data_IF_838157430198
#
_entry.id   IF_838157430198
#
_cell.length_a   1.000
_cell.length_b   1.000
_cell.length_c   1.000
_cell.angle_alpha   90.00
_cell.angle_beta   90.00
_cell.angle_gamma   90.00
#
_symmetry.space_group_name_H-M   'P 1'
#
loop_
_entity.id
_entity.type
_entity.pdbx_description
1 polymer ?
#
# COMPACT_ATOMS: atom_id res chain seq x y z
N UNK A 1 16.53 -1.97 -1.40
CA UNK A 1 15.31 -1.63 -2.38
C UNK A 1 14.17 -2.47 -1.28
N UNK A 2 14.54 -3.53 -1.32
CA UNK A 2 13.06 -4.56 -0.62
C UNK A 2 12.99 -4.37 0.88
N UNK A 3 14.19 -4.05 1.58
CA UNK A 3 13.78 -3.74 2.79
C UNK A 3 13.18 -2.39 3.20
N UNK A 4 13.09 -1.50 2.34
CA UNK A 4 12.56 0.02 2.15
C UNK A 4 10.88 -0.27 1.93
N UNK A 5 10.79 -1.17 0.82
CA UNK A 5 9.64 -1.76 0.84
C UNK A 5 8.85 -1.95 2.34
N UNK A 6 9.01 -3.23 2.63
CA UNK A 6 8.80 -3.89 3.87
C UNK A 6 8.87 -3.00 5.25
N UNK A 7 9.97 -2.16 5.01
CA UNK A 7 9.75 -1.07 6.43
C UNK A 7 8.67 -0.47 6.44
N UNK A 8 8.62 0.02 5.35
CA UNK A 8 6.92 1.12 4.79
C UNK A 8 6.11 0.28 4.96
N UNK A 9 5.74 -0.51 4.12
CA UNK A 9 4.71 -1.83 4.44
C UNK A 9 4.52 -2.43 5.98
N UNK A 10 5.05 -2.37 7.20
CA UNK A 10 5.37 -2.83 8.30
C UNK A 10 4.63 -1.14 9.27
N UNK A 11 5.36 -0.01 8.79
CA UNK A 11 5.06 1.15 9.36
C UNK A 11 3.27 1.99 8.46
N UNK A 12 2.77 1.42 7.42
CA UNK A 12 1.54 1.41 6.96
C UNK A 12 0.44 0.60 7.57
N UNK A 13 1.10 -0.92 7.75
CA UNK A 13 0.47 -1.75 8.44
C UNK A 13 0.27 -1.24 10.28
N UNK A 14 1.30 -0.74 10.70
CA UNK A 14 0.55 -0.01 11.99
C UNK A 14 -0.35 1.00 12.04
N UNK A 15 -0.19 1.95 11.20
CA UNK A 15 -1.18 3.24 10.92
C UNK A 15 -2.68 2.39 10.84
N UNK A 16 -2.69 1.59 9.64
CA UNK A 16 -3.60 1.23 9.73
C UNK A 16 -4.58 0.42 10.70
N UNK A 17 -3.98 -0.47 11.70
CA UNK A 17 -4.46 -1.02 12.72
C UNK A 17 -4.73 0.07 14.30
N UNK A 18 -4.69 1.24 13.82
CA UNK A 18 -4.84 2.12 14.72
C UNK A 18 -6.37 2.61 15.05
N UNK A 19 -6.96 2.71 16.31
CA UNK A 19 -7.95 2.18 16.80
C UNK A 19 -8.75 3.99 16.38
N UNK A 20 -7.42 5.15 16.18
CA UNK A 20 -8.23 6.20 15.91
C UNK A 20 -8.37 6.24 14.51
N UNK A 21 -8.04 5.53 13.67
CA UNK A 21 -8.17 5.36 12.34
C UNK A 21 -9.93 5.06 11.85
N UNK A 22 -10.40 4.26 12.72
CA UNK A 22 -11.99 3.77 12.80
C UNK A 22 -12.64 5.02 13.47
N UNK A 23 -12.26 5.50 14.20
CA UNK A 23 -13.12 6.78 14.88
C UNK A 23 -13.04 8.12 13.72
N UNK A 24 -12.36 8.34 13.11
CA UNK A 24 -11.87 9.37 11.52
C UNK A 24 -12.23 9.25 10.38
N UNK A 25 -12.97 7.74 9.74
CA UNK A 25 -12.86 6.83 8.75
C UNK A 25 -13.90 7.99 7.94
N UNK A 26 -14.40 8.50 8.43
CA UNK A 26 -15.53 9.28 7.71
C UNK A 26 -15.09 11.02 7.24
N UNK A 27 -14.16 11.40 8.03
CA UNK A 27 -13.30 12.97 7.78
C UNK A 27 -12.82 13.07 6.77
N UNK A 28 -12.49 14.57 6.64
CA UNK A 28 -11.06 14.76 5.35
C UNK A 28 -10.28 14.53 6.09
N UNK A 29 -9.20 14.14 4.90
CA UNK A 29 -7.83 14.05 5.64
C UNK A 29 -7.37 14.81 5.39
N UNK A 30 -5.48 14.95 5.53
CA UNK A 30 -4.62 16.05 5.30
C UNK A 30 -4.48 16.03 3.52
N UNK A 31 -4.95 15.34 2.90
CA UNK A 31 -4.52 15.07 1.58
C UNK A 31 -5.65 15.39 0.65
N UNK A 32 -5.76 16.73 0.11
CA UNK A 32 -7.14 17.25 -0.36
C UNK A 32 -7.68 16.10 -1.53
N UNK A 33 -9.00 15.92 -1.86
CA UNK A 33 -9.29 15.39 -2.16
C UNK A 33 -10.04 13.86 -1.64
N UNK A 34 -9.29 13.74 -0.81
CA UNK A 34 -9.54 12.63 0.20
C UNK A 34 -10.12 12.58 1.88
N UNK A 35 -10.71 11.22 1.41
CA UNK A 35 -11.37 11.01 3.42
C UNK A 35 -9.98 10.40 3.80
N UNK A 36 -10.08 10.08 4.84
CA UNK A 36 -9.42 9.45 5.94
C UNK A 36 -9.46 8.28 5.41
N UNK A 37 -10.39 7.06 4.80
CA UNK A 37 -10.78 5.79 4.49
C UNK A 37 -10.35 5.90 3.30
N UNK A 38 -10.40 6.76 2.55
CA UNK A 38 -9.78 7.18 0.98
C UNK A 38 -8.16 6.65 1.23
N UNK A 39 -7.47 8.09 1.83
CA UNK A 39 -6.21 7.42 1.91
C UNK A 39 -5.52 6.50 2.94
N UNK A 40 -6.47 5.82 3.81
CA UNK A 40 -6.11 4.55 3.96
C UNK A 40 -6.23 3.03 2.82
N UNK A 41 -6.94 3.06 2.42
CA UNK A 41 -7.35 2.43 0.93
C UNK A 41 -5.91 2.70 -0.04
N UNK A 42 -5.66 4.14 -0.28
CA UNK A 42 -4.47 4.01 -0.87
C UNK A 42 -3.58 3.82 -0.49
N UNK A 43 -3.18 3.98 0.88
CA UNK A 43 -1.77 3.13 1.68
C UNK A 43 -1.61 1.53 1.65
N UNK A 44 -3.22 1.00 1.63
CA UNK A 44 -3.19 -0.61 2.27
C UNK A 44 -3.24 -0.92 0.71
N UNK A 45 -3.16 -0.31 -0.50
CA UNK A 45 -3.09 -0.69 -1.83
C UNK A 45 -2.08 -1.37 -2.41
N UNK A 46 -1.63 -0.46 -2.19
CA UNK A 46 0.48 -0.34 -2.43
C UNK A 46 0.93 -1.69 -1.42
N UNK A 47 0.19 -2.00 -0.26
CA UNK A 47 0.92 -3.67 0.43
C UNK A 47 0.25 -5.07 -0.27
N UNK A 48 -1.42 -4.87 -0.29
CA UNK A 48 -2.06 -5.83 -0.46
C UNK A 48 -1.69 -6.48 -2.60
N UNK A 49 -1.75 -5.25 -2.93
CA UNK A 49 -1.30 -5.32 -4.82
C UNK A 49 0.22 -6.18 -4.62
N UNK A 50 0.62 -6.29 -4.01
CA UNK A 50 2.12 -7.22 -4.24
C UNK A 50 2.20 -8.39 -4.22
N UNK A 51 1.47 -8.70 -3.11
CA UNK A 51 1.21 -10.35 -3.18
C UNK A 51 0.08 -10.39 -4.00
N UNK A 52 -0.72 -10.18 -5.16
CA UNK A 52 -1.36 -10.05 -6.13
C UNK A 52 -0.75 -10.79 -6.91
N UNK A 53 0.12 -9.92 -7.16
CA UNK A 53 0.90 -9.78 -8.50
C UNK A 53 2.12 -10.86 -8.54
N UNK A 54 2.35 -11.01 -6.93
CA UNK A 54 3.57 -11.81 -6.81
C UNK A 54 2.54 -13.31 -7.17
N UNK A 55 1.62 -13.76 -7.40
CA UNK A 55 0.34 -15.29 -6.93
C UNK A 55 0.31 -15.28 -8.70
N UNK A 56 0.44 -14.25 -9.29
CA UNK A 56 0.61 -14.60 -10.55
C UNK A 56 1.29 -14.90 -11.71
N UNK A 57 1.30 -15.87 -12.29
CA UNK A 57 2.62 -16.56 -13.58
C UNK A 57 2.71 -15.10 -14.28
N UNK A 58 4.32 -14.78 -14.42
CA UNK A 58 4.79 -13.41 -15.44
C UNK A 58 4.04 -13.98 -16.65
N UNK A 59 4.10 -12.50 -17.12
CA UNK A 59 3.49 -12.97 -18.88
C UNK A 59 5.08 -13.67 -19.81
N UNK A 60 4.12 -14.39 -20.51
CA UNK A 60 4.86 -14.79 -21.95
C UNK A 60 5.58 -14.09 -22.42
N UNK A 61 7.12 -13.95 -22.56
CA UNK A 61 8.21 -13.20 -23.28
C UNK A 61 8.43 -11.79 -22.55
N UNK A 62 7.58 -11.68 -21.60
CA UNK A 62 8.38 -10.12 -20.97
C UNK A 62 9.67 -10.03 -20.41
N UNK A 63 10.57 -9.26 -20.75
CA UNK A 63 11.74 -8.51 -20.42
C UNK A 63 11.76 -8.61 -19.21
N UNK A 64 12.69 -9.19 -18.15
CA UNK A 64 12.20 -9.28 -16.95
C UNK A 64 13.63 -7.76 -16.56
N UNK A 65 12.56 -6.71 -15.82
CA UNK A 65 13.35 -5.38 -15.68
C UNK A 65 13.72 -5.24 -14.52
N UNK A 66 14.99 -5.58 -13.89
CA UNK A 66 15.39 -5.15 -12.40
C UNK A 66 14.72 -4.11 -11.91
N UNK A 67 13.71 -4.11 -11.20
CA UNK A 67 13.33 -2.82 -10.41
C UNK A 67 14.20 -2.14 -9.71
N UNK A 68 15.33 -2.41 -9.01
CA UNK A 68 16.50 -2.09 -8.02
C UNK A 68 17.42 -1.34 -8.49
N UNK A 69 17.53 -1.16 -9.75
CA UNK A 69 18.16 -0.08 -10.72
C UNK A 69 18.13 1.26 -10.01
#
# INVERSE_FOLDING_TARGET
>A
MISAFLNTAEVASGLLRSPVLAERWERPSALAQFRVSGLAGHLARAVFNVERWLAEPPPAGGTSIDAVA
#
